data_IF_942923451903
#
_entry.id   IF_942923451903
#
_cell.length_a   1.000
_cell.length_b   1.000
_cell.length_c   1.000
_cell.angle_alpha   90.00
_cell.angle_beta   90.00
_cell.angle_gamma   90.00
#
_symmetry.space_group_name_H-M   'P 1'
#
loop_
_entity.id
_entity.type
_entity.pdbx_description
1 polymer ?
#
# COMPACT_ATOMS: atom_id res chain seq x y z
N UNK A 1 3.64 2.33 -39.42
CA UNK A 1 3.16 3.18 -38.42
C UNK A 1 4.33 3.88 -37.98
N UNK A 2 4.01 5.73 -37.79
CA UNK A 2 5.16 6.45 -37.19
C UNK A 2 5.39 6.07 -35.84
N UNK A 3 5.96 5.79 -34.75
CA UNK A 3 6.65 5.58 -33.88
C UNK A 3 6.28 6.69 -33.04
N UNK A 4 5.76 6.39 -31.49
CA UNK A 4 5.63 8.18 -31.15
C UNK A 4 6.75 8.61 -30.86
N UNK A 5 6.98 10.36 -30.37
CA UNK A 5 7.75 10.71 -29.96
C UNK A 5 8.45 10.55 -28.73
N UNK A 6 7.35 10.13 -27.77
CA UNK A 6 7.32 10.13 -26.35
C UNK A 6 6.48 9.40 -25.75
N UNK A 7 7.40 8.37 -24.96
CA UNK A 7 6.28 7.06 -23.90
C UNK A 7 6.53 7.39 -22.57
N UNK A 8 5.45 7.70 -21.95
CA UNK A 8 4.96 7.68 -20.56
C UNK A 8 5.17 6.56 -19.43
N UNK A 9 5.93 6.04 -18.81
CA UNK A 9 5.49 4.88 -17.79
C UNK A 9 5.11 5.61 -16.49
N UNK A 10 3.64 5.34 -16.58
CA UNK A 10 3.29 6.17 -15.23
C UNK A 10 3.24 4.70 -14.19
N UNK A 11 3.34 5.02 -13.09
CA UNK A 11 3.55 3.38 -11.91
C UNK A 11 4.61 2.58 -12.47
N UNK A 12 5.58 3.03 -13.12
CA UNK A 12 6.66 2.22 -13.17
C UNK A 12 7.44 1.25 -12.69
N UNK A 13 7.25 1.49 -11.43
CA UNK A 13 7.46 -0.38 -10.64
C UNK A 13 6.94 -1.36 -10.96
N UNK A 14 5.64 -1.29 -11.99
CA UNK A 14 5.41 -2.19 -12.68
C UNK A 14 6.25 -2.76 -13.72
N UNK A 15 7.67 -1.67 -14.39
CA UNK A 15 8.27 -2.72 -14.99
C UNK A 15 9.66 -3.60 -14.11
N UNK A 16 9.13 -3.53 -13.13
CA UNK A 16 10.54 -4.44 -11.98
C UNK A 16 10.55 -5.42 -12.47
N UNK A 17 9.85 -6.39 -13.25
CA UNK A 17 9.76 -7.99 -13.53
C UNK A 17 10.15 -8.07 -15.38
N UNK A 18 11.56 -8.53 -15.37
CA UNK A 18 12.19 -8.57 -16.22
C UNK A 18 11.83 -9.37 -17.20
N UNK A 19 10.90 -10.77 -16.85
CA UNK A 19 10.46 -11.73 -17.81
C UNK A 19 9.04 -11.56 -18.41
N UNK A 20 8.48 -10.41 -17.37
CA UNK A 20 6.91 -9.70 -17.96
C UNK A 20 6.97 -9.34 -19.14
N UNK A 21 6.02 -9.63 -20.27
CA UNK A 21 5.87 -8.63 -21.54
C UNK A 21 6.09 -7.85 -21.71
N UNK A 22 5.23 -6.73 -21.19
CA UNK A 22 5.36 -5.23 -20.50
C UNK A 22 6.52 -4.68 -20.52
N UNK A 23 7.73 -5.17 -19.31
CA UNK A 23 9.14 -4.64 -19.33
C UNK A 23 9.60 -5.07 -20.44
N UNK A 24 9.52 -6.02 -21.53
CA UNK A 24 10.22 -6.90 -22.35
C UNK A 24 9.81 -5.49 -23.61
N UNK A 25 8.80 -5.39 -23.61
CA UNK A 25 8.06 -4.30 -24.76
C UNK A 25 8.97 -3.20 -24.87
N UNK A 26 8.48 -2.57 -23.40
CA UNK A 26 9.42 -1.18 -22.59
C UNK A 26 11.16 -1.23 -23.20
N UNK A 27 11.63 -2.09 -23.08
CA UNK A 27 12.95 -2.32 -23.52
C UNK A 27 12.88 -2.39 -25.21
N UNK A 28 12.16 -2.62 -26.03
CA UNK A 28 12.10 -3.00 -27.40
C UNK A 28 11.77 -1.25 -28.11
N UNK A 29 11.35 -0.55 -26.85
CA UNK A 29 11.62 0.73 -27.69
C UNK A 29 12.19 1.00 -28.30
N UNK A 30 13.05 1.95 -29.47
CA UNK A 30 14.03 2.66 -30.43
C UNK A 30 14.70 3.74 -29.28
N UNK A 31 15.81 3.37 -29.37
CA UNK A 31 16.38 4.91 -29.07
C UNK A 31 16.01 6.62 -29.09
N UNK A 32 15.83 6.62 -30.44
CA UNK A 32 15.13 7.44 -30.68
C UNK A 32 13.92 7.80 -30.14
N UNK A 33 13.29 6.89 -29.30
CA UNK A 33 11.41 7.37 -28.61
C UNK A 33 12.56 7.81 -27.25
N UNK A 34 11.82 9.11 -26.80
CA UNK A 34 12.05 9.55 -25.57
C UNK A 34 11.06 8.88 -24.44
N UNK A 35 11.64 8.90 -23.13
CA UNK A 35 10.87 8.19 -21.96
C UNK A 35 10.94 9.10 -20.86
N UNK A 36 9.96 8.95 -20.37
CA UNK A 36 9.63 9.13 -19.00
C UNK A 36 9.21 8.38 -18.14
N UNK A 37 9.65 7.81 -16.82
CA UNK A 37 8.98 6.93 -16.34
C UNK A 37 8.74 7.68 -14.76
N UNK A 38 7.93 7.35 -14.19
CA UNK A 38 6.67 8.28 -13.05
C UNK A 38 6.18 6.97 -11.99
N UNK A 39 7.02 7.52 -11.11
CA UNK A 39 6.27 6.51 -9.66
C UNK A 39 6.85 6.88 -8.54
N UNK A 40 5.77 7.50 -7.29
CA UNK A 40 5.76 7.44 -6.14
C UNK A 40 6.80 6.35 -5.68
N UNK A 41 6.97 5.03 -5.67
CA UNK A 41 7.31 3.72 -4.98
C UNK A 41 8.32 3.44 -6.13
N UNK A 42 9.49 4.13 -6.19
CA UNK A 42 9.89 3.23 -7.91
C UNK A 42 10.56 1.75 -7.44
N UNK A 43 11.63 1.60 -6.82
CA UNK A 43 11.91 0.36 -6.56
C UNK A 43 12.02 0.39 -4.49
N UNK A 44 12.33 -1.07 -4.65
CA UNK A 44 12.09 -1.74 -2.98
C UNK A 44 13.86 -2.58 -3.20
N UNK A 45 14.54 -2.86 -3.98
CA UNK A 45 15.92 -3.47 -4.38
C UNK A 45 16.10 -2.56 -5.69
N UNK A 46 18.12 -2.55 -5.48
CA UNK A 46 18.66 -2.31 -6.97
C UNK A 46 18.36 -3.09 -8.54
N UNK A 47 17.98 -4.11 -8.23
CA UNK A 47 17.67 -4.83 -9.68
C UNK A 47 16.69 -4.42 -9.96
N UNK A 48 15.85 -4.02 -9.40
CA UNK A 48 14.39 -3.72 -9.64
C UNK A 48 14.06 -2.47 -10.83
N UNK A 49 15.58 -1.33 -10.46
CA UNK A 49 15.73 -0.20 -11.34
C UNK A 49 15.92 -0.57 -12.80
N UNK A 50 16.34 -1.89 -13.17
CA UNK A 50 16.99 -1.76 -14.86
C UNK A 50 16.31 -1.40 -15.67
N UNK A 51 14.78 -1.42 -15.49
CA UNK A 51 14.29 -0.71 -16.87
C UNK A 51 14.21 0.91 -16.74
N UNK A 52 14.57 1.00 -16.00
CA UNK A 52 14.18 3.07 -15.63
C UNK A 52 16.08 3.40 -15.75
N UNK A 53 16.82 2.64 -15.14
CA UNK A 53 18.51 3.03 -15.62
C UNK A 53 18.73 3.01 -16.86
N UNK A 54 18.09 1.80 -17.68
CA UNK A 54 18.36 1.69 -19.18
C UNK A 54 17.71 2.49 -20.14
N UNK A 55 16.39 2.79 -19.52
CA UNK A 55 15.33 3.26 -20.25
C UNK A 55 15.78 5.29 -20.53
N UNK A 56 16.30 5.30 -18.95
CA UNK A 56 16.97 6.87 -19.18
C UNK A 56 18.08 7.48 -19.76
N UNK A 57 18.76 5.87 -19.98
CA UNK A 57 20.16 6.08 -20.96
C UNK A 57 20.91 6.30 -19.37
N UNK A 58 20.81 5.87 -18.82
CA UNK A 58 22.15 6.26 -17.29
C UNK A 58 23.45 5.86 -18.13
N UNK A 59 24.34 6.46 -17.34
CA UNK A 59 25.88 6.01 -17.52
C UNK A 59 26.69 5.96 -16.29
N UNK A 60 27.61 4.56 -15.87
CA UNK A 60 27.78 4.69 -14.63
C UNK A 60 29.48 4.58 -14.82
N UNK A 61 30.15 5.69 -14.62
CA UNK A 61 31.82 5.32 -14.60
C UNK A 61 32.26 5.61 -16.26
N UNK A 62 31.22 6.21 -16.65
CA UNK A 62 32.07 6.50 -18.43
C UNK A 62 31.63 5.20 -19.23
N UNK A 63 30.72 4.00 -18.76
CA UNK A 63 30.01 3.11 -19.81
C UNK A 63 28.73 3.24 -19.61
N UNK A 64 27.91 3.20 -21.01
CA UNK A 64 26.97 3.35 -21.23
C UNK A 64 26.09 1.96 -20.42
N UNK A 65 24.63 2.44 -20.11
CA UNK A 65 23.64 1.31 -19.50
C UNK A 65 23.00 0.78 -20.91
N UNK A 66 23.69 -0.45 -21.26
CA UNK A 66 22.95 -0.91 -22.35
C UNK A 66 22.54 -2.70 -21.59
N UNK A 67 21.65 -3.31 -22.51
CA UNK A 67 21.01 -4.62 -21.93
C UNK A 67 22.15 -5.75 -21.44
N UNK A 68 23.49 -5.75 -22.45
CA UNK A 68 24.71 -6.12 -21.88
C UNK A 68 25.11 -5.32 -20.36
N UNK A 69 25.27 -4.33 -20.06
CA UNK A 69 26.03 -3.82 -18.73
C UNK A 69 24.94 -3.19 -17.69
N UNK A 70 23.88 -3.52 -17.64
CA UNK A 70 23.09 -3.02 -16.86
C UNK A 70 23.14 -3.98 -15.28
N UNK A 71 23.66 -5.12 -15.44
CA UNK A 71 23.87 -6.46 -14.31
C UNK A 71 25.08 -5.67 -13.72
N UNK A 72 26.23 -5.37 -14.37
CA UNK A 72 27.23 -4.97 -13.59
C UNK A 72 26.98 -3.50 -13.29
N UNK A 73 26.65 -2.40 -13.92
CA UNK A 73 25.86 -1.37 -13.57
C UNK A 73 25.60 -1.15 -12.08
N UNK A 74 24.26 -2.66 -12.05
CA UNK A 74 23.52 -3.02 -11.09
C UNK A 74 24.36 -3.26 -10.05
N UNK A 75 24.82 -4.02 -9.65
CA UNK A 75 26.15 -4.74 -8.64
C UNK A 75 27.29 -3.80 -8.27
N UNK A 76 27.74 -2.93 -9.51
CA UNK A 76 28.29 -1.76 -8.69
C UNK A 76 27.79 -0.55 -7.93
N UNK A 77 26.70 -0.33 -7.90
CA UNK A 77 25.51 0.48 -7.05
C UNK A 77 25.61 -0.59 -6.24
N UNK A 78 25.06 -2.10 -5.97
CA UNK A 78 24.90 -2.59 -4.69
C UNK A 78 26.57 -2.94 -4.01
N UNK A 79 27.58 -2.73 -5.15
CA UNK A 79 28.85 -2.74 -4.20
C UNK A 79 28.81 -4.40 -3.91
N UNK A 80 29.33 -4.87 -2.17
CA UNK A 80 29.88 -6.04 -1.89
C UNK A 80 28.40 -6.39 -1.91
N UNK A 81 27.45 -6.38 -1.84
CA UNK A 81 25.78 -7.16 -1.36
C UNK A 81 25.20 -7.29 -2.48
N UNK A 82 24.45 -8.02 -2.85
CA UNK A 82 23.75 -8.71 -4.06
C UNK A 82 22.72 -7.45 -4.73
N UNK A 83 22.45 -6.76 -5.46
CA UNK A 83 21.48 -5.97 -5.92
C UNK A 83 19.48 -6.64 -5.54
N UNK A 84 20.01 -7.91 -5.63
CA UNK A 84 18.07 -8.31 -5.02
C UNK A 84 17.85 -8.38 -3.81
N UNK A 85 18.40 -7.73 -2.76
CA UNK A 85 18.98 -8.13 -1.87
C UNK A 85 17.94 -6.52 -1.03
N UNK A 86 17.48 -6.72 0.23
CA UNK A 86 16.87 -5.34 0.51
C UNK A 86 17.75 -4.25 1.56
N UNK A 87 18.19 -3.51 0.95
CA UNK A 87 19.45 -2.23 1.55
C UNK A 87 18.82 -0.90 1.58
N UNK A 88 18.73 -0.49 2.76
CA UNK A 88 19.02 1.19 2.18
C UNK A 88 19.95 1.95 1.76
N UNK A 89 21.17 1.28 2.22
CA UNK A 89 22.12 1.69 2.15
C UNK A 89 22.71 1.64 0.39
N UNK A 90 22.17 0.56 -0.36
CA UNK A 90 21.94 0.42 -1.28
C UNK A 90 21.46 1.14 -2.51
N UNK A 91 19.94 1.36 -2.15
CA UNK A 91 19.12 2.30 -2.36
C UNK A 91 19.49 4.04 -2.65
N UNK A 92 19.86 4.38 -1.13
CA UNK A 92 20.21 5.80 -1.62
C UNK A 92 21.77 6.00 -1.99
N UNK A 93 22.72 4.55 -2.41
CA UNK A 93 23.29 5.00 -3.36
C UNK A 93 23.25 5.08 -4.87
N UNK A 94 21.62 4.17 -5.31
CA UNK A 94 21.12 4.23 -6.14
C UNK A 94 20.54 5.33 -6.70
N UNK A 95 19.97 6.51 -5.77
CA UNK A 95 19.19 7.59 -5.43
C UNK A 95 20.32 8.29 -5.98
N UNK A 96 21.35 8.82 -5.19
CA UNK A 96 22.65 9.46 -5.68
C UNK A 96 22.98 9.57 -7.21
N UNK A 97 23.14 8.18 -7.59
CA UNK A 97 23.47 7.82 -9.04
C UNK A 97 22.82 8.14 -9.90
N UNK A 98 21.20 8.66 -9.79
CA UNK A 98 20.56 8.69 -10.93
C UNK A 98 19.85 10.18 -10.53
N UNK A 99 20.55 10.84 -9.73
CA UNK A 99 20.48 12.61 -9.52
C UNK A 99 20.59 13.13 -11.15
N UNK A 100 21.41 12.91 -11.83
CA UNK A 100 21.74 13.29 -13.06
C UNK A 100 20.49 13.00 -14.11
N UNK A 101 19.69 12.09 -13.77
CA UNK A 101 18.63 11.24 -15.12
C UNK A 101 17.29 11.68 -13.97
N UNK A 102 16.99 11.88 -12.97
CA UNK A 102 15.74 11.93 -11.94
C UNK A 102 15.36 13.04 -11.73
N UNK A 103 13.89 13.82 -11.54
CA UNK A 103 13.87 14.82 -10.74
C UNK A 103 13.24 14.00 -9.60
N UNK A 104 13.56 14.50 -8.24
CA UNK A 104 12.92 13.84 -7.06
C UNK A 104 12.20 15.19 -6.61
N UNK A 105 10.90 15.08 -6.38
CA UNK A 105 9.65 16.12 -6.24
C UNK A 105 10.32 16.42 -4.71
N UNK A 106 10.25 17.72 -4.37
CA UNK A 106 10.61 18.12 -2.91
C UNK A 106 9.62 18.10 -2.02
N UNK A 107 10.22 18.19 -0.79
CA UNK A 107 8.72 17.85 0.00
C UNK A 107 7.63 19.07 0.15
N UNK A 108 6.66 18.24 -0.53
CA UNK A 108 5.43 19.16 -0.55
C UNK A 108 4.94 19.68 1.42
N UNK A 109 4.37 20.37 1.51
CA UNK A 109 4.13 20.95 2.76
C UNK A 109 2.58 20.87 2.36
N UNK A 110 1.68 19.83 3.03
CA UNK A 110 0.31 19.56 2.94
C UNK A 110 -0.38 20.57 4.31
N UNK A 111 -1.51 21.57 3.97
CA UNK A 111 -2.34 22.09 5.20
C UNK A 111 -2.43 21.11 6.22
N UNK A 112 -3.29 19.81 5.72
CA UNK A 112 -3.57 18.84 6.79
C UNK A 112 -2.48 17.70 6.58
N UNK A 113 -2.72 17.20 7.80
CA UNK A 113 -2.12 16.18 8.34
C UNK A 113 -2.30 14.67 8.15
N UNK A 114 -1.63 13.55 8.03
CA UNK A 114 -2.26 12.57 7.71
C UNK A 114 -1.24 11.76 9.45
N UNK A 115 -2.45 10.81 9.97
CA UNK A 115 -2.33 9.85 11.30
C UNK A 115 -2.00 8.93 11.10
N UNK A 116 -0.92 7.96 10.86
CA UNK A 116 -0.58 6.64 10.35
C UNK A 116 0.09 5.70 11.71
N UNK A 117 -1.20 4.87 12.19
CA UNK A 117 -0.80 3.35 12.91
C UNK A 117 -0.71 1.82 12.42
N UNK A 118 0.28 1.57 13.14
CA UNK A 118 0.07 0.16 13.20
C UNK A 118 -1.11 -0.50 14.56
N UNK A 119 -1.57 -1.16 14.31
CA UNK A 119 -3.07 -1.77 15.30
C UNK A 119 -2.76 -2.80 15.77
N UNK A 120 -1.97 -3.52 16.42
CA UNK A 120 -2.26 -4.76 16.72
C UNK A 120 -3.55 -5.23 17.69
N UNK A 121 -4.26 -6.37 16.88
CA UNK A 121 -5.41 -6.27 17.77
C UNK A 121 -5.38 -7.73 18.22
N UNK A 122 -6.09 -8.23 19.32
CA UNK A 122 -6.07 -9.24 19.91
C UNK A 122 -7.40 -9.80 19.24
N UNK A 123 -7.40 -11.46 19.67
CA UNK A 123 -8.60 -12.75 18.60
C UNK A 123 -10.04 -11.92 20.22
N UNK A 124 -11.10 -11.67 20.05
CA UNK A 124 -12.20 -11.79 20.62
C UNK A 124 -12.56 -13.03 21.42
N UNK A 125 -12.47 -13.92 21.25
CA UNK A 125 -12.73 -15.15 21.26
C UNK A 125 -11.73 -16.05 20.71
N UNK A 126 -11.37 -17.20 21.82
CA UNK A 126 -10.68 -18.90 21.31
C UNK A 126 -11.06 -19.24 20.30
N UNK A 127 -12.84 -18.90 19.96
CA UNK A 127 -13.44 -19.87 18.35
C UNK A 127 -12.91 -18.98 17.17
N UNK A 128 -12.30 -17.14 17.43
CA UNK A 128 -12.12 -16.76 16.13
C UNK A 128 -10.02 -17.44 15.95
N UNK A 129 -9.73 -17.36 17.28
CA UNK A 129 -8.28 -17.92 17.14
C UNK A 129 -8.32 -18.92 16.49
N UNK A 130 -9.35 -20.26 16.69
CA UNK A 130 -9.15 -21.28 16.38
C UNK A 130 -9.39 -21.24 14.81
N UNK A 131 -9.94 -20.33 14.15
CA UNK A 131 -10.31 -20.32 12.92
C UNK A 131 -9.08 -19.42 12.40
N UNK A 132 -8.77 -18.48 12.13
CA UNK A 132 -7.02 -18.17 12.15
C UNK A 132 -6.26 -19.25 12.45
N UNK A 133 -5.97 -19.67 13.10
CA UNK A 133 -5.09 -20.75 13.28
C UNK A 133 -5.32 -21.83 12.05
N UNK A 134 -6.79 -22.39 12.09
CA UNK A 134 -6.65 -23.27 10.87
C UNK A 134 -5.92 -23.20 9.77
N UNK A 135 -6.33 -22.19 8.94
CA UNK A 135 -5.30 -21.44 8.22
C UNK A 135 -3.86 -21.53 7.99
N UNK A 136 -3.59 -20.97 9.33
CA UNK A 136 -2.22 -20.93 9.19
C UNK A 136 -1.53 -22.66 9.61
N UNK A 137 -2.06 -23.55 10.45
CA UNK A 137 -1.89 -24.65 10.04
C UNK A 137 -1.39 -25.45 9.16
N UNK A 138 -2.92 -25.12 8.15
CA UNK A 138 -2.88 -25.16 6.48
C UNK A 138 -2.00 -25.25 5.93
N UNK A 139 -1.49 -23.82 6.23
CA UNK A 139 0.22 -23.32 5.25
C UNK A 139 1.15 -23.72 5.70
N UNK A 140 1.32 -24.06 6.97
CA UNK A 140 2.71 -24.66 7.78
C UNK A 140 2.85 -26.29 7.33
N UNK A 141 1.55 -27.02 6.89
CA UNK A 141 2.18 -28.39 6.44
C UNK A 141 1.90 -28.12 4.97
N UNK A 142 1.49 -27.28 3.87
CA UNK A 142 2.18 -26.95 2.70
C UNK A 142 3.96 -26.82 2.53
N UNK A 143 4.30 -25.37 3.93
CA UNK A 143 5.54 -25.27 4.04
C UNK A 143 6.50 -26.47 4.58
N UNK A 144 6.11 -28.06 5.22
CA UNK A 144 6.51 -29.10 5.56
C UNK A 144 6.75 -29.81 4.22
N UNK A 145 5.59 -30.25 3.73
CA UNK A 145 5.74 -30.84 2.78
C UNK A 145 6.52 -30.77 1.26
N UNK A 146 6.79 -29.22 1.51
CA UNK A 146 7.70 -28.66 -0.27
C UNK A 146 9.29 -28.62 0.64
N UNK A 147 9.46 -28.69 2.24
CA UNK A 147 10.52 -28.98 2.88
C UNK A 147 11.18 -30.63 2.64
N UNK A 148 10.20 -31.36 2.15
CA UNK A 148 10.66 -32.85 2.37
C UNK A 148 10.56 -33.28 0.86
N UNK A 149 9.96 -32.71 -0.12
CA UNK A 149 9.98 -32.64 -1.68
C UNK A 149 10.63 -31.55 -2.09
N UNK A 150 11.61 -32.08 -3.14
CA UNK A 150 11.78 -31.64 -4.50
C UNK A 150 11.35 -31.01 -4.95
N UNK A 151 10.26 -32.10 -5.63
CA UNK A 151 9.38 -31.43 -6.50
C UNK A 151 8.17 -31.00 -6.62
N UNK A 152 8.14 -30.46 -5.09
CA UNK A 152 7.19 -29.13 -4.49
C UNK A 152 7.12 -28.12 -5.31
N UNK A 153 6.18 -27.86 -6.32
CA UNK A 153 6.31 -26.47 -6.95
C UNK A 153 6.17 -25.02 -6.24
N UNK A 154 6.91 -24.01 -6.91
CA UNK A 154 6.89 -22.70 -6.48
C UNK A 154 5.54 -22.31 -6.50
N UNK A 155 4.62 -22.67 -7.50
CA UNK A 155 3.01 -22.51 -7.92
C UNK A 155 2.12 -22.77 -6.28
N UNK A 156 2.58 -24.39 -6.26
CA UNK A 156 1.27 -24.68 -4.72
C UNK A 156 2.41 -24.18 -3.46
N UNK A 157 2.93 -23.77 -3.64
CA UNK A 157 3.73 -22.66 -2.09
C UNK A 157 2.72 -21.26 -2.56
N UNK A 158 2.95 -20.69 -3.76
CA UNK A 158 2.29 -19.26 -3.85
C UNK A 158 0.70 -19.93 -3.60
N UNK A 159 0.20 -20.65 -4.15
CA UNK A 159 -1.11 -20.92 -3.62
C UNK A 159 -1.90 -21.00 -2.02
N UNK A 160 -0.96 -21.74 -1.30
CA UNK A 160 -1.09 -22.33 0.16
C UNK A 160 -1.17 -20.84 0.54
N UNK A 161 -0.01 -19.67 0.64
CA UNK A 161 0.01 -18.54 1.01
C UNK A 161 -0.72 -17.71 1.04
N UNK A 162 -1.69 -17.59 -0.34
CA UNK A 162 -3.14 -16.72 -0.88
C UNK A 162 -4.31 -17.24 0.19
N UNK A 163 -3.74 -18.68 -0.18
CA UNK A 163 -5.56 -19.45 0.53
C UNK A 163 -5.02 -18.79 2.35
N UNK A 164 -3.63 -18.86 2.74
CA UNK A 164 -3.42 -18.65 4.34
C UNK A 164 -4.08 -16.79 4.61
N UNK A 165 -3.62 -16.06 3.57
CA UNK A 165 -3.99 -14.40 3.69
C UNK A 165 -5.20 -14.06 2.97
N UNK A 166 -6.09 -14.71 2.62
CA UNK A 166 -7.44 -15.12 2.20
C UNK A 166 -8.10 -15.39 3.57
N UNK A 167 -7.77 -16.28 4.27
CA UNK A 167 -8.77 -16.71 5.14
C UNK A 167 -8.44 -15.85 6.21
N UNK A 168 -7.27 -15.42 6.86
CA UNK A 168 -7.30 -14.23 7.89
C UNK A 168 -7.40 -13.29 7.65
N UNK A 169 -7.83 -12.99 6.33
CA UNK A 169 -8.49 -11.42 6.00
C UNK A 169 -10.11 -11.29 6.52
N UNK A 170 -10.55 -12.59 6.17
CA UNK A 170 -12.09 -12.87 6.43
C UNK A 170 -12.45 -12.94 7.54
N UNK A 171 -11.16 -13.50 8.95
CA UNK A 171 -11.42 -13.72 10.35
C UNK A 171 -11.08 -12.02 10.60
N UNK A 172 -10.33 -11.23 10.25
CA UNK A 172 -10.24 -10.10 10.75
C UNK A 172 -11.28 -9.43 9.63
N UNK A 173 -12.05 -9.29 8.56
CA UNK A 173 -13.18 -8.64 7.92
C UNK A 173 -14.45 -7.90 9.07
N UNK A 174 -14.84 -8.75 10.17
CA UNK A 174 -15.78 -8.78 10.65
C UNK A 174 -15.50 -7.64 11.98
N UNK A 175 -14.27 -7.82 12.01
CA UNK A 175 -13.31 -6.48 13.07
C UNK A 175 -13.28 -5.26 12.41
N UNK A 176 -12.72 -5.47 11.18
CA UNK A 176 -13.04 -4.11 10.46
C UNK A 176 -13.83 -3.29 10.21
N UNK A 177 -15.44 -3.96 10.13
CA UNK A 177 -16.81 -3.80 10.35
C UNK A 177 -17.24 -3.13 11.25
N UNK A 178 -16.85 -3.75 12.72
CA UNK A 178 -17.08 -3.27 13.59
C UNK A 178 -16.03 -2.13 14.05
N UNK A 179 -14.95 -1.74 13.82
CA UNK A 179 -14.36 -0.58 13.79
C UNK A 179 -14.64 0.62 12.82
N UNK A 180 -15.14 0.40 12.00
CA UNK A 180 -15.96 1.28 10.97
C UNK A 180 -16.95 2.03 11.71
N UNK A 181 -18.21 1.21 12.00
CA UNK A 181 -19.35 1.92 12.71
C UNK A 181 -18.61 2.63 13.96
N UNK A 182 -17.82 2.13 14.85
CA UNK A 182 -17.48 3.11 15.64
C UNK A 182 -17.03 4.48 15.67
N UNK A 183 -16.13 4.43 14.42
CA UNK A 183 -15.57 5.66 14.13
C UNK A 183 -16.34 6.24 12.64
N UNK A 184 -17.55 5.90 11.95
CA UNK A 184 -18.81 6.30 11.75
C UNK A 184 -19.84 6.93 12.35
N UNK A 185 -19.87 6.27 13.98
CA UNK A 185 -20.62 6.80 15.00
C UNK A 185 -19.85 8.20 15.39
N UNK A 186 -18.37 8.36 15.36
CA UNK A 186 -17.78 9.66 15.64
C UNK A 186 -17.52 10.85 14.63
N UNK A 187 -18.27 10.47 13.86
CA UNK A 187 -18.57 11.65 12.70
C UNK A 187 -17.52 11.48 11.44
N UNK A 188 -16.52 10.43 11.16
CA UNK A 188 -16.03 9.73 10.04
C UNK A 188 -16.91 9.64 8.78
N UNK A 189 -16.10 9.50 7.52
CA UNK A 189 -16.73 8.92 6.45
C UNK A 189 -15.11 7.72 6.67
N UNK A 190 -15.36 6.56 6.23
CA UNK A 190 -14.34 4.86 6.62
C UNK A 190 -14.57 4.47 5.26
N UNK A 191 -12.87 4.22 4.96
CA UNK A 191 -12.73 3.52 3.65
C UNK A 191 -12.30 2.13 4.54
N UNK A 192 -12.78 1.41 4.19
CA UNK A 192 -12.32 -0.49 4.08
C UNK A 192 -11.91 -0.54 3.07
N UNK A 193 -10.30 -1.03 3.05
CA UNK A 193 -9.60 -1.87 1.87
C UNK A 193 -9.43 -3.18 2.35
N UNK A 194 -9.47 -4.44 0.87
CA UNK A 194 -8.94 -5.37 1.35
C UNK A 194 -8.55 -6.01 0.40
N UNK A 195 -7.53 -6.90 0.52
CA UNK A 195 -6.71 -7.48 -0.15
C UNK A 195 -7.43 -8.34 -1.21
N UNK A 196 -8.97 -8.96 -1.03
CA UNK A 196 -9.54 -10.17 -1.55
C UNK A 196 -11.19 -9.68 -1.40
N UNK A 197 -11.94 -10.01 -2.31
CA UNK A 197 -13.42 -9.64 -2.47
C UNK A 197 -14.23 -10.90 -1.73
N UNK A 198 -13.72 -11.68 -1.48
CA UNK A 198 -14.41 -12.58 -0.23
C UNK A 198 -14.56 -12.00 1.27
N UNK A 199 -13.91 -11.70 1.61
CA UNK A 199 -13.25 -11.09 3.57
C UNK A 199 -14.00 -9.43 3.21
N UNK A 200 -13.94 -9.20 1.92
CA UNK A 200 -15.06 -7.70 1.61
C UNK A 200 -16.71 -7.59 1.77
N UNK A 201 -17.12 -8.97 1.09
CA UNK A 201 -18.19 -9.28 1.21
C UNK A 201 -18.72 -9.67 2.78
N UNK A 202 -17.46 -10.41 3.37
CA UNK A 202 -17.87 -10.53 5.03
C UNK A 202 -18.18 -9.19 5.63
N UNK A 203 -17.24 -8.03 5.54
CA UNK A 203 -17.23 -6.90 6.15
C UNK A 203 -18.32 -5.82 5.30
N UNK A 204 -18.89 -6.33 4.45
CA UNK A 204 -20.60 -5.53 4.00
C UNK A 204 -21.47 -6.01 4.92
N UNK A 205 -21.60 -7.81 4.95
CA UNK A 205 -22.61 -7.84 5.55
C UNK A 205 -22.58 -7.86 7.18
N UNK A 206 -21.41 -7.76 7.69
CA UNK A 206 -21.30 -7.72 8.92
C UNK A 206 -21.26 -6.15 9.47
N UNK A 207 -21.43 -5.08 8.43
CA UNK A 207 -22.19 -3.49 8.57
C UNK A 207 -23.39 -3.53 8.42
N UNK A 208 -23.82 -4.54 7.97
CA UNK A 208 -25.53 -4.40 7.32
C UNK A 208 -26.09 -5.03 8.80
N UNK A 209 -25.48 -6.30 9.25
CA UNK A 209 -26.23 -6.61 10.57
C UNK A 209 -25.76 -5.93 11.56
N UNK A 210 -24.85 -5.24 11.62
CA UNK A 210 -24.64 -3.72 12.85
C UNK A 210 -25.69 -2.69 12.86
N UNK A 211 -26.97 -2.55 11.85
CA UNK A 211 -27.84 -1.71 11.28
C UNK A 211 -27.41 -0.60 10.72
N UNK A 212 -26.35 -0.80 9.79
CA UNK A 212 -25.90 0.30 8.59
C UNK A 212 -26.64 0.12 7.60
N UNK A 213 -27.31 0.75 6.86
CA UNK A 213 -28.42 0.68 5.66
C UNK A 213 -27.18 1.02 4.66
N UNK A 214 -27.84 0.23 3.61
CA UNK A 214 -27.17 -0.40 1.91
C UNK A 214 -26.80 1.30 1.28
N UNK A 215 -27.61 2.54 1.45
CA UNK A 215 -27.66 3.17 1.10
C UNK A 215 -26.37 4.38 1.92
N UNK A 216 -26.22 3.75 2.86
CA UNK A 216 -24.82 4.54 3.33
C UNK A 216 -23.31 3.61 3.29
N UNK A 217 -23.81 2.74 2.12
CA UNK A 217 -22.42 2.00 2.24
C UNK A 217 -22.33 2.20 0.27
N UNK A 218 -21.12 2.11 -0.21
CA UNK A 218 -20.24 1.92 -1.18
C UNK A 218 -19.21 1.11 -1.54
N UNK A 219 -19.06 0.71 -2.65
CA UNK A 219 -18.06 -0.36 -2.69
C UNK A 219 -18.05 -0.33 -4.77
N UNK A 220 -16.33 -0.19 -4.34
CA UNK A 220 -15.61 -0.48 -5.57
C UNK A 220 -14.94 -1.83 -5.59
N UNK A 221 -15.20 -2.67 -6.44
CA UNK A 221 -14.29 -4.01 -6.46
C UNK A 221 -14.06 -4.69 -8.51
N UNK A 222 -12.96 -4.85 -8.99
CA UNK A 222 -13.17 -5.21 -9.64
C UNK A 222 -13.90 -5.61 -10.92
N UNK A 223 -14.26 -5.55 -11.62
CA UNK A 223 -15.49 -6.21 -12.82
C UNK A 223 -16.54 -5.64 -12.68
N UNK A 224 -16.54 -4.08 -12.42
CA UNK A 224 -17.63 -2.73 -11.86
C UNK A 224 -17.17 -2.00 -13.47
N UNK A 225 -17.88 -1.69 -14.48
CA UNK A 225 -17.95 -0.75 -15.62
C UNK A 225 -17.05 0.48 -14.84
N UNK A 226 -16.89 0.71 -15.50
CA UNK A 226 -16.46 2.77 -15.55
C UNK A 226 -17.08 3.65 -14.74
N UNK A 227 -18.69 3.78 -15.40
CA UNK A 227 -19.36 4.35 -15.06
C UNK A 227 -19.81 4.16 -13.57
N UNK A 228 -20.35 2.60 -13.50
CA UNK A 228 -20.68 2.14 -11.57
C UNK A 228 -19.74 2.94 -10.88
N UNK A 229 -18.26 2.50 -10.93
CA UNK A 229 -17.35 2.81 -10.04
C UNK A 229 -16.93 4.54 -9.91
N UNK A 230 -17.34 5.14 -10.72
CA UNK A 230 -17.52 6.89 -10.63
C UNK A 230 -18.89 7.07 -10.26
N UNK A 231 -19.72 6.42 -10.05
CA UNK A 231 -21.04 6.39 -9.16
C UNK A 231 -20.71 6.11 -7.43
N UNK A 232 -20.57 5.17 -7.63
CA UNK A 232 -19.71 4.75 -6.18
C UNK A 232 -18.47 5.59 -5.61
N UNK A 233 -18.18 6.14 -6.45
CA UNK A 233 -17.21 7.25 -6.11
C UNK A 233 -17.61 8.33 -5.74
N UNK A 234 -18.67 9.09 -6.54
CA UNK A 234 -19.34 10.19 -6.21
C UNK A 234 -19.86 10.27 -4.87
N UNK A 235 -20.40 8.98 -4.77
CA UNK A 235 -21.42 9.07 -4.15
C UNK A 235 -20.56 8.98 -2.28
N UNK A 236 -19.62 8.26 -2.56
CA UNK A 236 -18.71 8.30 -1.45
C UNK A 236 -17.84 10.17 -0.75
N UNK A 237 -17.81 10.34 -2.08
CA UNK A 237 -16.96 12.13 -1.76
C UNK A 237 -17.94 12.93 -1.59
N UNK A 238 -19.33 12.53 -1.86
CA UNK A 238 -20.27 14.09 -1.31
C UNK A 238 -21.25 13.34 -0.09
N UNK A 239 -20.52 12.77 0.79
CA UNK A 239 -21.01 12.39 2.03
C UNK A 239 -22.23 11.33 1.65
N UNK A 240 -23.09 11.19 0.96
CA UNK A 240 -24.17 9.79 0.80
C UNK A 240 -23.38 8.89 1.74
N UNK A 241 -22.65 8.44 1.34
CA UNK A 241 -22.54 7.12 1.88
C UNK A 241 -21.20 7.18 3.76
N UNK A 242 -21.33 6.49 4.36
CA UNK A 242 -20.55 6.69 5.41
C UNK A 242 -19.11 6.01 5.66
N UNK A 243 -19.35 4.33 4.66
CA UNK A 243 -18.54 3.62 4.59
C UNK A 243 -18.35 3.54 3.16
N UNK A 244 -16.81 3.65 2.37
CA UNK A 244 -16.79 2.97 1.48
C UNK A 244 -15.79 1.65 1.40
N UNK A 245 -16.33 0.15 0.92
CA UNK A 245 -15.49 -0.87 0.51
C UNK A 245 -14.69 -0.82 -0.89
N UNK A 246 -13.36 -0.96 -0.62
CA UNK A 246 -12.31 -1.10 -2.29
C UNK A 246 -11.28 -2.50 -1.73
N UNK A 247 -11.18 -3.00 -2.75
CA UNK A 247 -10.01 -3.96 -3.10
C UNK A 247 -8.93 -3.02 -3.55
N UNK A 248 -7.48 -3.40 -2.99
CA UNK A 248 -6.55 -3.06 -3.63
C UNK A 248 -6.35 -2.89 -5.12
N UNK A 249 -6.30 -3.94 -5.60
CA UNK A 249 -6.50 -4.27 -6.97
C UNK A 249 -7.65 -3.62 -8.04
N UNK A 250 -8.64 -3.48 -7.00
CA UNK A 250 -9.86 -2.72 -8.11
C UNK A 250 -9.59 -0.66 -8.29
N UNK A 251 -8.49 -0.47 -7.01
CA UNK A 251 -8.02 0.94 -6.58
C UNK A 251 -6.75 1.25 -7.96
N UNK A 252 -6.55 0.06 -9.07
CA UNK A 252 -5.29 0.47 -10.28
C UNK A 252 -5.32 1.47 -11.11
N UNK A 253 -6.89 2.74 -10.81
CA UNK A 253 -7.02 3.56 -11.74
C UNK A 253 -7.09 4.66 -10.27
N UNK A 254 -5.53 5.27 -10.07
CA UNK A 254 -5.33 6.19 -9.53
C UNK A 254 -6.68 7.04 -8.54
N UNK A 255 -7.49 6.14 -7.57
CA UNK A 255 -8.92 6.83 -7.42
C UNK A 255 -8.51 7.71 -6.28
N UNK A 256 -9.14 8.58 -6.35
CA UNK A 256 -9.14 9.93 -5.54
C UNK A 256 -10.12 9.71 -4.25
N UNK A 257 -10.00 9.72 -2.91
CA UNK A 257 -11.00 9.38 -1.93
C UNK A 257 -10.58 10.29 -0.80
N UNK A 258 -9.94 11.37 -0.75
CA UNK A 258 -9.22 12.11 -0.06
C UNK A 258 -10.62 13.51 0.45
N UNK A 259 -11.02 13.64 1.36
CA UNK A 259 -11.93 14.72 2.20
C UNK A 259 -11.58 15.85 1.48
N UNK A 260 -12.34 16.44 0.38
CA UNK A 260 -11.94 17.56 -0.65
C UNK A 260 -13.22 18.25 -0.58
N UNK A 261 -14.24 18.10 0.08
CA UNK A 261 -15.59 18.87 -0.72
C UNK A 261 -16.25 19.15 0.86
N UNK A 262 -17.23 19.94 1.49
CA UNK A 262 -17.98 20.32 2.44
C UNK A 262 -18.73 19.63 2.74
N UNK A 263 -19.64 18.71 1.82
CA UNK A 263 -20.85 18.04 2.04
C UNK A 263 -20.28 16.32 2.80
N UNK A 264 -18.76 16.54 2.55
CA UNK A 264 -17.92 14.74 2.90
C UNK A 264 -17.97 15.05 4.30
N UNK A 265 -16.94 14.70 5.04
CA UNK A 265 -16.74 14.14 6.48
C UNK A 265 -15.20 13.70 6.43
N UNK A 266 -14.36 13.92 7.88
CA UNK A 266 -12.70 13.73 8.02
C UNK A 266 -13.00 12.14 7.10
N UNK A 267 -11.95 11.64 6.64
CA UNK A 267 -11.48 10.54 6.41
C UNK A 267 -10.94 9.17 7.78
N UNK A 268 -11.47 8.19 8.14
CA UNK A 268 -10.73 7.16 8.20
C UNK A 268 -10.66 5.96 7.57
N UNK A 269 -9.15 5.31 7.76
CA UNK A 269 -9.20 4.73 6.63
C UNK A 269 -8.61 3.08 7.51
N UNK A 270 -9.30 1.92 7.27
CA UNK A 270 -8.58 0.75 8.04
C UNK A 270 -8.16 -0.19 6.77
N UNK A 271 -6.90 -0.19 7.20
CA UNK A 271 -6.33 -1.20 6.30
C UNK A 271 -6.04 -2.31 6.59
N UNK A 272 -6.09 -3.57 5.90
CA UNK A 272 -5.39 -5.10 6.57
C UNK A 272 -4.23 -5.48 5.84
N UNK A 273 -3.53 -6.56 6.61
CA UNK A 273 -2.00 -7.06 6.31
C UNK A 273 -1.78 -6.80 4.74
N UNK A 274 -0.72 -6.05 4.33
CA UNK A 274 -0.43 -6.29 2.79
C UNK A 274 1.00 -6.84 2.85
N UNK A 275 1.26 -7.90 2.24
CA UNK A 275 2.69 -8.38 1.98
C UNK A 275 3.68 -7.35 1.11
N UNK A 276 2.94 -6.56 0.07
CA UNK A 276 3.53 -5.21 -0.28
C UNK A 276 3.77 -4.36 0.47
N UNK A 277 4.92 -3.69 0.63
CA UNK A 277 4.51 -2.50 0.90
C UNK A 277 4.34 -1.07 -0.18
N UNK A 278 4.72 -1.24 -2.01
CA UNK A 278 4.16 -0.92 -2.73
C UNK A 278 2.57 -0.65 -2.75
N UNK A 279 1.68 -1.89 -2.58
CA UNK A 279 0.38 -1.83 -2.70
C UNK A 279 -0.15 -1.04 -1.22
N UNK A 280 0.82 -0.83 -0.09
CA UNK A 280 0.33 -0.16 1.20
C UNK A 280 0.70 1.83 1.04
N UNK A 281 1.71 1.71 0.55
CA UNK A 281 1.69 3.53 0.30
C UNK A 281 0.53 3.98 -0.64
N UNK A 282 0.00 3.02 -1.62
CA UNK A 282 -0.96 3.45 -2.78
C UNK A 282 -2.06 3.30 -1.82
N UNK A 283 -2.26 2.82 -1.01
CA UNK A 283 -3.72 2.33 -0.39
C UNK A 283 -3.89 3.40 0.72
N UNK A 284 -2.41 4.04 1.52
CA UNK A 284 -2.55 5.10 2.11
C UNK A 284 -2.50 6.64 1.21
N UNK A 285 -1.85 6.25 0.18
CA UNK A 285 -1.97 7.63 -0.53
C UNK A 285 -3.45 7.61 -1.05
N UNK A 286 -4.60 7.16 -0.92
CA UNK A 286 -5.99 7.57 -1.63
C UNK A 286 -6.48 8.37 -0.76
N UNK A 287 -6.87 8.28 0.26
CA UNK A 287 -7.53 9.49 1.01
C UNK A 287 -6.75 10.69 1.42
N UNK A 288 -5.61 10.40 1.69
CA UNK A 288 -5.10 11.98 1.81
C UNK A 288 -4.52 12.67 0.51
N UNK A 289 -4.49 14.10 0.06
CA UNK A 289 -3.81 14.50 -0.96
C UNK A 289 -3.71 16.40 -0.38
N UNK A 290 -3.14 17.01 -1.70
CA UNK A 290 -2.64 17.89 -1.35
C UNK A 290 -3.90 19.32 -0.93
N UNK A 291 -4.42 18.41 -1.34
CA UNK A 291 -6.25 19.05 -1.53
C UNK A 291 -7.18 18.79 -0.74
N UNK A 292 -6.83 18.26 0.35
CA UNK A 292 -7.78 17.75 1.31
C UNK A 292 -7.80 18.59 2.17
N UNK A 293 -9.41 18.83 2.79
CA UNK A 293 -9.77 20.29 3.74
C UNK A 293 -9.62 19.51 4.92
N UNK A 294 -9.61 18.90 5.63
CA UNK A 294 -9.46 18.09 7.26
C UNK A 294 -8.02 16.78 6.88
N UNK A 295 -7.80 16.89 8.19
CA UNK A 295 -6.87 15.43 8.77
C UNK A 295 -7.38 14.17 8.43
N UNK A 296 -6.24 13.55 8.34
CA UNK A 296 -6.88 12.24 8.21
C UNK A 296 -6.35 11.08 8.68
N UNK A 297 -7.15 10.04 9.43
CA UNK A 297 -6.77 8.98 10.59
C UNK A 297 -6.25 7.77 9.45
N UNK A 298 -5.66 6.90 9.75
CA UNK A 298 -5.61 6.17 8.87
C UNK A 298 -4.59 4.69 9.96
N UNK A 299 -5.32 3.63 9.45
CA UNK A 299 -4.57 1.88 10.30
C UNK A 299 -4.29 1.04 9.93
N UNK A 300 -3.79 0.21 9.60
CA UNK A 300 -3.06 -0.87 9.43
C UNK A 300 -3.22 -1.93 10.77
N UNK A 301 -4.40 -2.82 10.61
CA UNK A 301 -4.56 -3.86 11.78
C UNK A 301 -4.19 -5.51 11.57
N UNK A 302 -3.39 -5.58 12.58
CA UNK A 302 -2.59 -6.63 12.21
C UNK A 302 -2.84 -7.77 13.54
N UNK A 303 -2.77 -8.80 13.57
CA UNK A 303 -3.16 -10.11 15.07
C UNK A 303 -2.21 -10.07 15.39
N UNK A 304 -2.23 -9.77 16.79
CA UNK A 304 -1.05 -9.91 17.98
C UNK A 304 -0.99 -11.52 18.32
N UNK A 305 0.41 -11.98 18.48
CA UNK A 305 0.81 -13.30 18.61
C UNK A 305 0.60 -14.12 17.60
N UNK A 306 0.84 -13.62 16.28
CA UNK A 306 0.78 -14.54 15.28
C UNK A 306 1.88 -14.51 14.16
N UNK A 307 1.74 -14.78 13.37
CA UNK A 307 2.93 -14.89 12.04
C UNK A 307 3.03 -13.04 11.46
N UNK A 308 1.80 -12.72 11.46
CA UNK A 308 1.42 -11.32 11.05
C UNK A 308 2.57 -10.09 11.63
N UNK A 309 3.10 -10.43 12.84
CA UNK A 309 4.38 -9.45 13.38
C UNK A 309 5.76 -9.46 12.59
N UNK A 310 5.66 -11.33 12.16
CA UNK A 310 6.92 -11.17 11.37
C UNK A 310 7.16 -10.37 10.09
N UNK A 311 5.68 -10.59 9.10
CA UNK A 311 4.90 -9.90 7.91
C UNK A 311 5.13 -8.65 7.99
N UNK A 312 4.70 -7.87 9.37
CA UNK A 312 4.91 -6.47 9.63
C UNK A 312 6.86 -6.39 9.53
N UNK A 313 7.61 -6.63 10.52
CA UNK A 313 8.62 -5.94 10.37
C UNK A 313 9.48 -6.08 8.66
N UNK A 314 8.82 -7.30 8.09
CA UNK A 314 9.62 -7.34 6.40
C UNK A 314 9.36 -6.31 5.47
N UNK A 315 7.74 -5.79 5.79
CA UNK A 315 7.19 -4.67 4.62
C UNK A 315 7.58 -3.38 5.39
N UNK A 316 7.80 -3.46 7.18
CA UNK A 316 9.46 -2.24 7.41
C UNK A 316 10.17 -2.03 6.57
N UNK A 317 10.94 -3.11 6.75
CA UNK A 317 12.14 -3.54 6.12
C UNK A 317 12.33 -2.87 4.17
N UNK A 318 10.89 -3.33 3.92
CA UNK A 318 10.90 -2.88 1.99
C UNK A 318 10.54 -0.98 2.47
N UNK A 319 9.56 -0.74 3.14
CA UNK A 319 9.45 0.50 3.58
C UNK A 319 10.36 1.64 3.64
N UNK A 320 11.76 0.98 4.27
CA UNK A 320 12.57 1.69 4.12
C UNK A 320 13.64 2.20 3.29
N UNK A 321 13.76 1.08 2.28
CA UNK A 321 13.94 0.66 1.15
C UNK A 321 13.49 1.93 0.00
N UNK A 322 12.11 2.08 0.21
CA UNK A 322 11.85 2.87 -0.75
C UNK A 322 11.84 4.06 -0.39
N UNK A 323 11.73 4.41 1.16
CA UNK A 323 12.13 5.73 1.35
C UNK A 323 13.72 6.26 0.81
N UNK A 324 14.29 5.31 0.93
CA UNK A 324 15.85 6.02 0.73
C UNK A 324 16.13 5.55 -0.83
N UNK A 325 15.09 5.24 -1.61
CA UNK A 325 14.84 5.72 -2.95
C UNK A 325 14.57 6.55 -2.70
N UNK A 326 13.47 7.45 -2.67
CA UNK A 326 13.24 8.83 -2.87
C UNK A 326 13.75 10.21 -2.15
N UNK A 327 13.89 11.22 -2.38
CA UNK A 327 14.09 12.35 -2.64
C UNK A 327 14.44 12.89 -1.40
N UNK A 328 13.30 12.76 -0.13
CA UNK A 328 13.39 13.29 1.31
C UNK A 328 12.60 12.56 2.27
N UNK A 329 12.69 12.25 3.22
CA UNK A 329 11.49 11.07 3.88
C UNK A 329 9.99 11.59 3.81
N UNK A 330 9.34 10.64 3.12
CA UNK A 330 7.71 10.74 2.92
C UNK A 330 7.55 10.19 4.73
N UNK A 331 6.15 10.29 5.17
CA UNK A 331 5.62 10.35 6.34
C UNK A 331 4.95 9.02 6.28
N UNK A 332 4.92 8.24 5.27
CA UNK A 332 4.60 6.51 5.10
C UNK A 332 5.70 5.51 5.93
N UNK A 333 6.79 6.38 6.39
CA UNK A 333 7.84 5.39 6.62
C UNK A 333 7.60 5.51 8.63
N UNK A 334 7.22 6.46 8.89
CA UNK A 334 6.83 6.98 10.44
C UNK A 334 5.69 6.02 10.69
N UNK A 335 4.54 5.43 10.11
CA UNK A 335 3.81 4.10 10.34
C UNK A 335 4.24 3.36 11.31
N UNK A 336 5.34 2.87 10.77
CA UNK A 336 6.17 1.54 11.54
C UNK A 336 7.21 2.35 12.39
N UNK A 337 7.48 3.68 12.43
CA UNK A 337 8.56 3.73 13.36
C UNK A 337 8.70 4.77 14.28
N UNK A 338 7.10 5.70 14.26
CA UNK A 338 7.17 6.63 14.83
C UNK A 338 5.51 6.43 15.57
N UNK A 339 5.17 5.27 14.33
CA UNK A 339 3.40 4.86 15.11
C UNK A 339 3.84 4.21 16.29
N UNK A 340 3.42 4.34 17.59
CA UNK A 340 3.28 3.49 18.88
C UNK A 340 2.73 2.40 18.19
N UNK A 341 3.27 1.36 18.00
CA UNK A 341 2.80 0.04 17.91
C UNK A 341 1.60 -0.17 19.34
N UNK A 342 0.15 0.40 18.71
CA UNK A 342 -0.72 0.29 19.88
C UNK A 342 -1.55 -0.80 19.96
N UNK A 343 -1.02 -1.11 21.74
CA UNK A 343 -2.13 -3.07 21.72
C UNK A 343 -3.38 -2.24 21.20
N UNK A 344 -4.41 -3.30 21.24
CA UNK A 344 -5.61 -3.01 21.79
C UNK A 344 -6.10 -3.12 23.14
N UNK A 345 -5.60 -1.92 23.93
CA UNK A 345 -6.20 -1.43 25.15
C UNK A 345 -7.16 -0.73 24.70
N UNK A 346 -8.91 -1.43 24.48
CA UNK A 346 -9.84 -0.64 24.00
C UNK A 346 -10.17 0.33 25.48
N UNK A 347 -9.86 1.76 25.01
CA UNK A 347 -10.12 2.61 25.89
C UNK A 347 -10.43 3.84 25.53
N UNK A 348 -11.85 4.76 26.40
CA UNK A 348 -12.01 5.60 25.36
C UNK A 348 -11.16 6.66 25.07
N UNK A 349 -10.12 7.05 25.83
CA UNK A 349 -8.85 7.59 26.24
C UNK A 349 -8.21 7.74 24.70
N UNK A 350 -8.05 6.95 23.93
CA UNK A 350 -7.52 6.89 23.05
C UNK A 350 -7.89 7.99 21.74
N UNK A 351 -8.81 8.09 21.86
CA UNK A 351 -9.66 8.61 20.75
C UNK A 351 -9.91 10.40 21.07
N UNK A 352 -10.17 10.45 22.42
CA UNK A 352 -10.25 11.77 22.75
C UNK A 352 -8.78 12.19 22.94
N UNK A 353 -7.43 11.87 22.67
CA UNK A 353 -6.15 12.30 22.64
C UNK A 353 -6.27 12.70 20.79
N UNK A 354 -6.89 12.01 20.00
CA UNK A 354 -7.20 12.51 18.85
C UNK A 354 -7.94 13.59 18.37
N UNK A 355 -9.20 13.60 18.86
CA UNK A 355 -10.32 15.12 19.18
C UNK A 355 -9.56 15.46 19.61
N UNK A 356 -9.01 16.10 20.75
CA UNK A 356 -7.86 17.06 21.23
C UNK A 356 -6.84 17.31 20.58
N UNK A 357 -5.93 16.61 20.04
CA UNK A 357 -4.93 17.03 19.14
C UNK A 357 -5.44 17.88 18.06
N UNK A 358 -6.83 17.07 17.54
CA UNK A 358 -7.62 17.90 15.95
C UNK A 358 -7.97 19.44 16.73
N UNK A 359 -8.93 19.50 18.39
CA UNK A 359 -9.14 20.74 18.67
C UNK A 359 -7.92 21.91 18.89
N UNK A 360 -7.18 21.31 19.44
CA UNK A 360 -5.84 22.07 19.97
C UNK A 360 -5.23 22.85 18.67
N UNK A 361 -5.42 22.30 17.26
CA UNK A 361 -4.94 23.18 15.99
C UNK A 361 -6.00 24.42 15.50
N UNK A 362 -7.34 24.00 15.86
CA UNK A 362 -8.05 24.71 15.77
C UNK A 362 -8.41 26.46 16.47
N UNK A 363 -7.69 25.97 17.86
CA UNK A 363 -7.40 27.66 18.67
C UNK A 363 -5.98 28.05 18.14
N UNK A 364 -5.23 27.15 17.96
CA UNK A 364 -3.52 28.35 17.78
C UNK A 364 -3.36 29.25 15.89
N UNK A 365 -4.87 29.29 15.60
CA UNK A 365 -5.18 30.09 14.17
C UNK A 365 -5.21 31.16 13.97
N UNK A 366 -5.67 31.72 15.54
CA UNK A 366 -6.04 32.88 15.89
C UNK A 366 -5.56 33.94 16.58
N UNK A 367 -4.39 34.19 16.43
CA UNK A 367 -3.26 35.88 16.45
C UNK A 367 -2.66 36.00 15.26
#
# INVERSE_FOLDING_TARGET
>A
MSMPSLVVFDECQSLKNDTSSQTQLSWSIPAGVKRIFISATPYQKVSEARSVVQGVGMEHYGEPCTTETVPQLLQNIARWGRPTQLCQAQMERLRKAMQPYAVFVPKVRYKHKTHTRCRLIEFETSAEREHYDSYFVAFKRKCEQQMRNSNFGANEMLVAIQKFREGAEEVRAVRMAKRAIDMVERGRQVMLVFNFVNPMRLAYKALKNAGLSEDRISHIVGGQSPAKREAERAKFQEGKSDVLLFTMRSGGVGISLHHNSKEGRPRHIIIPPTWSAIDLVQALGRGHRITSISDTTQEVVWYKDTIEETVCERVKAKLNCINASVGRKENWVNVFTNGTVQQDIASDNEYQELEDENLTVQEETNE
#
